data_IF_864784986352
#
_entry.id   IF_864784986352
#
_cell.length_a   1.000
_cell.length_b   1.000
_cell.length_c   1.000
_cell.angle_alpha   90.00
_cell.angle_beta   90.00
_cell.angle_gamma   90.00
#
_symmetry.space_group_name_H-M   'P 1'
#
loop_
_entity.id
_entity.type
_entity.pdbx_description
1 polymer ?
#
# COMPACT_ATOMS: atom_id res chain seq x y z
N UNK A 1 -23.86 4.98 9.60
CA UNK A 1 -22.05 4.92 8.75
C UNK A 1 -20.83 6.01 9.53
N UNK A 2 -21.39 7.22 9.87
CA UNK A 2 -20.36 8.17 9.94
C UNK A 2 -19.51 7.65 11.38
N UNK A 3 -20.49 6.97 12.52
CA UNK A 3 -19.41 6.21 13.66
C UNK A 3 -18.33 5.33 13.44
N UNK A 4 -18.92 4.71 12.74
CA UNK A 4 -18.02 3.40 12.37
C UNK A 4 -16.56 3.76 11.30
N UNK A 5 -16.62 4.76 10.76
CA UNK A 5 -15.54 5.47 9.82
C UNK A 5 -14.89 6.62 11.29
N UNK A 6 -15.34 7.16 11.78
CA UNK A 6 -14.94 7.83 12.90
C UNK A 6 -14.14 6.79 13.50
N UNK A 7 -14.52 5.92 13.99
CA UNK A 7 -13.29 4.70 14.81
C UNK A 7 -12.55 4.31 14.18
N UNK A 8 -12.73 3.87 12.75
CA UNK A 8 -11.27 3.84 11.77
C UNK A 8 -10.09 4.68 11.83
N UNK A 9 -10.84 6.06 11.39
CA UNK A 9 -9.44 6.98 11.67
C UNK A 9 -9.18 7.07 12.74
N UNK A 10 -9.96 6.94 14.37
CA UNK A 10 -8.78 7.02 15.07
C UNK A 10 -8.14 5.79 15.76
N UNK A 11 -8.88 5.06 15.05
CA UNK A 11 -7.30 3.15 15.12
C UNK A 11 -6.26 3.70 14.12
N UNK A 12 -6.44 4.18 12.84
CA UNK A 12 -5.31 4.44 12.09
C UNK A 12 -4.43 4.90 12.96
N UNK A 13 -4.82 6.07 13.47
CA UNK A 13 -3.83 7.01 14.51
C UNK A 13 -3.21 6.37 15.97
N UNK A 14 -4.06 5.21 15.80
CA UNK A 14 -3.41 5.05 17.02
C UNK A 14 -2.67 3.03 17.08
N UNK A 15 -2.59 2.69 15.87
CA UNK A 15 -2.04 1.77 15.22
C UNK A 15 -0.63 2.46 14.42
N UNK A 16 -0.59 3.46 14.11
CA UNK A 16 0.46 4.16 13.27
C UNK A 16 1.83 3.90 14.38
N UNK A 17 1.66 4.12 15.95
CA UNK A 17 2.98 3.95 16.81
C UNK A 17 2.67 3.21 17.83
N UNK A 18 1.76 2.11 17.43
CA UNK A 18 1.71 1.07 18.98
C UNK A 18 1.37 -0.04 17.98
N UNK A 19 1.85 -1.40 18.51
CA UNK A 19 1.93 -2.80 17.87
C UNK A 19 0.45 -3.28 18.09
N UNK A 20 -0.40 -4.02 17.34
CA UNK A 20 -1.49 -4.83 17.16
C UNK A 20 -1.33 -5.48 18.37
N UNK A 21 -0.44 -6.05 19.48
CA UNK A 21 -0.44 -6.77 20.38
C UNK A 21 -0.60 -5.75 21.37
N UNK A 22 0.35 -4.51 21.75
CA UNK A 22 0.34 -3.69 22.66
C UNK A 22 -0.83 -2.60 22.91
N UNK A 23 -2.08 -3.05 21.38
CA UNK A 23 -2.78 -2.26 22.22
C UNK A 23 -4.39 -2.75 22.49
N UNK A 24 -4.93 -2.32 23.45
CA UNK A 24 -5.98 -2.96 23.99
C UNK A 24 -7.60 -3.16 23.50
N UNK A 25 -8.57 -3.18 23.74
CA UNK A 25 -9.73 -2.17 23.22
C UNK A 25 -10.69 -1.48 24.13
N UNK A 26 -10.01 -1.51 25.32
CA UNK A 26 -10.47 -0.64 26.55
C UNK A 26 -9.04 0.98 26.28
N UNK A 27 -7.91 0.88 25.72
CA UNK A 27 -7.40 2.31 25.10
C UNK A 27 -8.00 2.81 24.00
N UNK A 28 -8.38 1.73 22.87
CA UNK A 28 -9.20 2.24 21.84
C UNK A 28 -10.45 2.70 22.50
N UNK A 29 -11.17 1.96 23.30
CA UNK A 29 -12.55 3.24 23.55
C UNK A 29 -12.49 3.81 24.70
N UNK A 30 -11.44 4.25 25.25
CA UNK A 30 -10.87 5.65 26.00
C UNK A 30 -10.48 6.60 25.14
N UNK A 31 -9.30 6.43 24.11
CA UNK A 31 -9.37 7.42 23.05
C UNK A 31 -10.15 7.95 22.51
N UNK A 32 -11.30 7.13 21.80
CA UNK A 32 -12.24 7.11 20.79
C UNK A 32 -13.27 7.86 21.66
N UNK A 33 -13.22 7.81 23.05
CA UNK A 33 -14.26 8.33 24.07
C UNK A 33 -15.74 7.88 23.79
N UNK A 34 -15.86 6.31 23.77
CA UNK A 34 -16.91 5.65 23.69
C UNK A 34 -16.66 4.29 24.58
N UNK A 35 -18.08 4.11 24.55
CA UNK A 35 -17.99 2.39 25.34
C UNK A 35 -17.45 1.59 24.58
N UNK A 36 -16.89 0.63 25.46
CA UNK A 36 -16.15 -0.77 24.18
C UNK A 36 -17.37 -1.58 23.46
N UNK A 37 -18.43 -1.38 24.31
CA UNK A 37 -18.86 -2.32 23.45
C UNK A 37 -19.88 -1.71 21.88
N UNK A 38 -19.73 -0.73 22.34
CA UNK A 38 -19.77 0.17 20.68
C UNK A 38 -18.87 -0.32 19.64
N UNK A 39 -17.58 -0.16 19.77
CA UNK A 39 -16.57 -0.95 19.36
C UNK A 39 -16.99 -2.54 18.68
N UNK A 40 -16.94 -3.63 19.27
CA UNK A 40 -17.51 -4.79 19.20
C UNK A 40 -18.66 -4.97 18.67
N UNK A 41 -19.61 -3.70 18.78
CA UNK A 41 -20.65 -3.86 18.01
C UNK A 41 -20.06 -3.67 16.44
N UNK A 42 -19.60 -2.66 16.09
CA UNK A 42 -19.26 -2.64 14.56
C UNK A 42 -18.46 -3.48 14.12
N UNK A 43 -17.27 -3.60 14.62
CA UNK A 43 -15.86 -4.92 14.78
C UNK A 43 -15.96 -6.28 15.20
N UNK A 44 -16.61 -6.66 15.93
CA UNK A 44 -17.02 -7.76 16.57
C UNK A 44 -16.30 -8.47 17.13
N UNK A 45 -14.41 -8.00 16.86
CA UNK A 45 -13.44 -8.29 17.62
C UNK A 45 -11.92 -7.01 17.55
N UNK A 46 -11.04 -7.48 18.40
CA UNK A 46 -10.10 -6.64 18.21
C UNK A 46 -9.40 -6.49 16.86
N UNK A 47 -9.66 -7.97 16.09
CA UNK A 47 -8.87 -8.16 14.82
C UNK A 47 -9.68 -8.03 14.03
N UNK A 48 -11.00 -8.06 14.08
CA UNK A 48 -11.72 -7.19 12.97
C UNK A 48 -11.67 -6.16 12.83
N UNK A 49 -11.76 -5.26 14.18
CA UNK A 49 -11.41 -3.95 14.22
C UNK A 49 -9.78 -3.53 13.13
N UNK A 50 -8.97 -4.35 13.53
CA UNK A 50 -7.49 -4.13 12.99
C UNK A 50 -7.52 -4.25 11.50
N UNK A 51 -8.35 -5.35 11.01
CA UNK A 51 -8.46 -5.52 9.73
C UNK A 51 -9.21 -4.21 9.15
N UNK A 52 -10.29 -3.87 9.28
CA UNK A 52 -10.89 -2.66 8.81
C UNK A 52 -10.21 -1.34 8.93
N UNK A 53 -9.45 -1.41 9.63
CA UNK A 53 -8.24 0.10 9.72
C UNK A 53 -7.36 -0.35 8.19
N UNK A 54 -6.71 -1.32 8.44
CA UNK A 54 -5.71 -2.04 7.34
C UNK A 54 -6.61 -1.51 5.40
N UNK A 55 -7.75 -2.32 6.02
CA UNK A 55 -8.64 -2.06 4.47
C UNK A 55 -8.92 -0.59 3.74
N UNK A 56 -9.08 0.26 4.98
CA UNK A 56 -9.34 1.41 4.89
C UNK A 56 -8.59 2.23 4.50
N UNK A 57 -6.93 1.50 4.72
CA UNK A 57 -5.56 2.46 5.07
C UNK A 57 -5.05 2.41 3.58
N UNK A 58 -5.60 0.98 3.31
CA UNK A 58 -5.17 0.68 1.85
C UNK A 58 -5.68 0.92 0.31
N UNK A 59 -7.14 0.52 0.85
CA UNK A 59 -8.04 1.57 -0.19
C UNK A 59 -7.79 3.26 -0.57
N UNK A 60 -7.57 4.03 0.65
CA UNK A 60 -6.75 5.34 0.23
C UNK A 60 -5.56 5.07 -0.48
N UNK A 61 -5.01 4.53 -0.41
CA UNK A 61 -3.23 4.41 -0.95
C UNK A 61 -3.41 3.82 -2.22
N UNK A 62 -4.74 2.82 -2.88
CA UNK A 62 -5.03 2.44 -4.01
C UNK A 62 -5.40 3.94 -4.80
N UNK A 63 -6.59 4.69 -3.89
CA UNK A 63 -7.63 5.57 -4.44
C UNK A 63 -6.05 6.76 -5.01
N UNK A 64 -5.62 7.12 -4.17
CA UNK A 64 -4.55 8.02 -4.90
C UNK A 64 -3.92 7.41 -5.50
N UNK A 65 -2.86 6.45 -5.68
CA UNK A 65 -2.67 5.64 -6.98
C UNK A 65 -3.13 5.82 -8.46
N UNK A 66 -4.59 5.47 -7.97
CA UNK A 66 -5.58 5.93 -9.31
C UNK A 66 -5.64 6.95 -9.83
N UNK A 67 -5.52 8.37 -8.77
CA UNK A 67 -5.89 9.66 -8.81
C UNK A 67 -5.18 10.20 -9.79
N UNK A 68 -5.09 11.46 -10.31
CA UNK A 68 -4.14 11.82 -11.30
C UNK A 68 -4.11 11.72 -12.30
N UNK A 69 -4.72 11.16 -13.36
CA UNK A 69 -5.32 11.24 -14.54
C UNK A 69 -4.64 12.28 -15.38
N UNK A 70 -4.77 13.58 -14.72
CA UNK A 70 -4.38 14.39 -15.87
C UNK A 70 -3.10 14.96 -16.04
N UNK A 71 -1.93 14.04 -15.17
CA UNK A 71 -0.41 14.57 -14.85
C UNK A 71 -0.10 13.11 -16.19
N UNK A 72 1.00 13.74 -16.52
CA UNK A 72 1.99 13.16 -17.46
C UNK A 72 2.20 11.87 -16.49
N UNK A 73 2.44 10.55 -17.46
CA UNK A 73 2.57 9.24 -16.62
C UNK A 73 3.81 9.09 -15.81
N UNK A 74 4.96 10.09 -15.92
CA UNK A 74 6.40 9.68 -15.39
C UNK A 74 5.89 10.36 -13.73
N UNK A 75 5.56 12.15 -14.10
CA UNK A 75 4.98 12.44 -12.55
C UNK A 75 3.75 12.00 -12.06
N UNK A 76 2.80 11.19 -12.47
CA UNK A 76 1.83 10.44 -12.04
C UNK A 76 2.53 9.50 -11.16
N UNK A 77 3.55 8.83 -11.62
CA UNK A 77 4.34 7.54 -11.02
C UNK A 77 5.15 7.84 -9.62
N UNK A 78 6.07 9.35 -9.86
CA UNK A 78 6.94 9.67 -8.95
C UNK A 78 5.66 10.17 -7.63
N UNK A 79 4.58 10.93 -7.75
CA UNK A 79 3.46 11.02 -7.08
C UNK A 79 3.07 10.10 -6.08
N UNK A 80 2.93 8.78 -6.74
CA UNK A 80 2.38 7.92 -6.41
C UNK A 80 3.32 7.03 -5.17
N UNK A 81 4.52 7.09 -5.64
CA UNK A 81 5.64 6.54 -5.27
C UNK A 81 5.88 7.21 -3.85
N UNK A 82 6.16 8.43 -3.64
CA UNK A 82 6.40 9.75 -2.93
C UNK A 82 5.34 9.75 -1.91
N UNK A 83 4.03 9.29 -2.17
CA UNK A 83 3.15 9.14 -1.60
C UNK A 83 3.07 7.99 -0.76
N UNK A 84 3.04 6.87 -1.45
CA UNK A 84 3.72 5.31 -0.85
C UNK A 84 4.32 5.71 0.50
N UNK A 85 5.67 5.99 0.20
CA UNK A 85 6.76 6.06 1.01
C UNK A 85 6.29 6.85 2.53
N UNK A 86 6.12 7.94 1.80
CA UNK A 86 5.42 9.13 3.07
C UNK A 86 4.89 8.16 4.10
N UNK A 87 3.66 7.29 3.33
CA UNK A 87 2.80 6.33 4.33
C UNK A 87 3.67 6.01 4.97
N UNK A 88 4.18 4.88 4.34
CA UNK A 88 5.19 3.70 4.89
C UNK A 88 5.92 4.54 6.20
N UNK A 89 6.63 5.79 6.05
CA UNK A 89 7.31 6.22 7.02
C UNK A 89 6.71 6.94 8.55
N UNK A 90 5.68 7.50 7.92
CA UNK A 90 4.74 7.91 8.95
C UNK A 90 4.45 6.77 10.02
N UNK A 91 3.79 5.52 9.19
CA UNK A 91 2.76 4.21 9.74
C UNK A 91 3.64 2.81 9.59
N UNK A 92 5.17 3.13 9.81
CA UNK A 92 5.83 2.10 10.01
C UNK A 92 5.13 0.77 10.88
N UNK A 93 4.60 0.73 11.69
CA UNK A 93 4.14 -0.45 12.31
C UNK A 93 2.91 -1.25 11.42
N UNK A 94 1.81 -0.31 11.20
CA UNK A 94 1.10 -1.33 10.48
C UNK A 94 1.39 -0.88 8.83
N UNK A 95 2.64 -0.63 8.10
CA UNK A 95 3.30 -1.03 6.90
C UNK A 95 3.67 -2.52 7.47
N UNK A 96 5.17 -2.50 8.41
CA UNK A 96 5.77 -3.88 8.10
C UNK A 96 4.55 -5.19 8.52
N UNK A 97 3.63 -4.80 9.61
CA UNK A 97 2.38 -6.04 9.53
C UNK A 97 1.92 -6.35 8.07
N UNK A 98 1.41 -5.16 7.38
CA UNK A 98 0.78 -5.56 6.03
C UNK A 98 1.81 -6.48 5.07
N UNK A 99 2.53 -5.60 4.95
CA UNK A 99 3.98 -6.38 3.96
C UNK A 99 4.43 -8.09 4.45
N UNK A 100 4.69 -7.80 6.11
CA UNK A 100 5.15 -9.30 6.39
C UNK A 100 4.06 -10.56 6.42
N UNK A 101 2.60 -9.79 6.19
CA UNK A 101 1.62 -11.23 5.95
C UNK A 101 1.03 -11.00 7.32
N UNK A 102 0.91 -9.85 8.45
CA UNK A 102 0.27 -9.85 9.57
C UNK A 102 1.07 -10.68 11.36
N UNK A 103 0.57 -10.76 12.26
CA UNK A 103 1.01 -11.48 13.01
C UNK A 103 0.64 -12.82 12.83
N UNK A 104 2.29 -13.82 12.73
CA UNK A 104 1.43 -15.02 12.00
C UNK A 104 1.26 -15.37 10.67
N UNK A 105 0.65 -16.26 10.60
CA UNK A 105 0.30 -16.83 9.25
C UNK A 105 -1.44 -16.53 9.57
N UNK A 106 -1.44 -15.19 8.54
CA UNK A 106 -2.58 -14.52 8.73
C UNK A 106 -3.31 -14.22 7.51
N UNK A 107 -4.33 -15.00 7.01
CA UNK A 107 -4.82 -15.50 5.61
C UNK A 107 -5.76 -14.31 5.27
N UNK A 108 -6.62 -13.26 5.82
CA UNK A 108 -7.08 -11.98 5.82
C UNK A 108 -6.02 -11.27 5.39
N UNK A 109 -4.96 -10.80 6.10
CA UNK A 109 -3.87 -10.24 5.91
C UNK A 109 -3.38 -10.00 4.36
N UNK A 110 -2.92 -11.51 4.23
CA UNK A 110 -2.74 -12.16 2.98
C UNK A 110 -3.49 -11.82 1.84
N UNK A 111 -4.74 -11.86 1.57
CA UNK A 111 -5.71 -11.60 1.07
C UNK A 111 -5.97 -9.95 0.73
N UNK A 112 -5.68 -9.26 1.72
CA UNK A 112 -6.02 -7.78 1.41
C UNK A 112 -4.57 -7.36 0.98
N UNK A 113 -3.40 -7.79 1.47
CA UNK A 113 -2.12 -7.39 0.51
C UNK A 113 -2.07 -7.92 -0.99
N UNK A 114 -2.67 -9.28 -1.52
CA UNK A 114 -2.82 -9.73 -2.81
C UNK A 114 -3.75 -8.37 -3.56
N UNK A 115 -4.89 -8.39 -3.04
CA UNK A 115 -5.62 -7.24 -3.47
C UNK A 115 -5.55 -5.96 -3.95
N UNK A 116 -4.29 -5.38 -3.40
CA UNK A 116 -3.59 -4.48 -3.44
C UNK A 116 -2.61 -4.42 -4.90
N UNK A 117 -1.79 -5.27 -4.43
CA UNK A 117 -1.09 -5.61 -5.31
C UNK A 117 -1.89 -5.89 -6.78
N UNK A 118 -2.93 -6.99 -7.09
CA UNK A 118 -3.79 -6.78 -8.21
C UNK A 118 -4.09 -5.34 -8.61
N UNK A 119 -4.71 -4.76 -7.80
CA UNK A 119 -5.36 -3.25 -7.78
C UNK A 119 -4.33 -1.86 -8.55
N UNK A 120 -3.02 -2.53 -8.16
CA UNK A 120 -1.91 -1.51 -8.30
C UNK A 120 -1.36 -2.42 -9.34
N UNK A 121 -0.97 -3.33 -10.34
CA UNK A 121 -0.85 -3.96 -11.50
C UNK A 121 -2.02 -3.84 -12.13
N UNK A 122 -3.47 -3.68 -12.18
CA UNK A 122 -4.08 -3.01 -12.92
C UNK A 122 -4.06 -1.46 -13.20
N UNK A 123 -3.87 -0.79 -12.17
CA UNK A 123 -3.04 0.70 -12.38
C UNK A 123 -2.27 0.99 -13.25
N UNK A 124 -1.24 0.24 -12.73
CA UNK A 124 0.14 0.36 -13.74
C UNK A 124 0.24 -0.25 -15.23
N UNK A 125 -0.60 -1.65 -15.52
CA UNK A 125 -1.03 -1.61 -16.76
C UNK A 125 -1.69 -0.67 -17.68
N UNK A 126 -3.04 -0.16 -17.21
CA UNK A 126 -3.65 1.01 -17.72
C UNK A 126 -3.42 1.96 -17.98
N UNK A 127 -2.10 2.38 -16.78
CA UNK A 127 -1.20 3.65 -17.20
C UNK A 127 -0.11 3.98 -18.52
N UNK A 128 0.43 2.61 -18.52
CA UNK A 128 1.49 2.26 -19.23
C UNK A 128 0.80 1.65 -21.09
N UNK A 129 -0.07 0.55 -20.75
CA UNK A 129 -0.74 0.34 -22.39
C UNK A 129 -2.40 1.14 -22.51
N UNK A 130 -2.72 1.21 -22.22
CA UNK A 130 -4.53 1.58 -21.90
C UNK A 130 -5.00 0.61 -21.71
N UNK A 131 -4.19 -0.86 -21.31
CA UNK A 131 -5.76 -1.92 -21.04
C UNK A 131 -5.32 -2.63 -19.43
N UNK A 132 -6.06 -2.99 -19.03
CA UNK A 132 -5.89 -4.16 -17.86
C UNK A 132 -5.73 -5.20 -18.38
N UNK A 133 -6.03 -5.91 -19.53
CA UNK A 133 -5.78 -7.43 -20.06
C UNK A 133 -4.45 -7.23 -20.73
N UNK A 134 -3.60 -8.03 -19.14
CA UNK A 134 -2.31 -8.10 -20.17
C UNK A 134 -1.86 -9.84 -19.82
N UNK A 135 -1.04 -10.34 -20.34
CA UNK A 135 -0.49 -11.55 -20.64
C UNK A 135 0.20 -11.72 -19.17
N UNK A 136 0.46 -13.65 -18.84
CA UNK A 136 1.36 -13.65 -17.59
C UNK A 136 2.11 -13.57 -17.22
N UNK A 137 2.76 -12.76 -18.17
CA UNK A 137 5.03 -12.69 -17.94
C UNK A 137 4.18 -10.60 -17.90
N UNK A 138 3.98 -10.02 -17.96
CA UNK A 138 3.87 -8.63 -18.28
C UNK A 138 2.96 -8.77 -16.55
N UNK A 139 2.39 -9.41 -15.82
CA UNK A 139 1.40 -9.43 -14.87
C UNK A 139 2.90 -9.99 -13.93
N UNK A 140 3.50 -11.07 -14.10
CA UNK A 140 4.35 -11.50 -13.04
C UNK A 140 6.14 -10.03 -13.20
N UNK A 141 5.97 -9.76 -14.21
CA UNK A 141 7.09 -8.48 -14.11
C UNK A 141 6.60 -7.59 -13.19
N UNK A 142 5.54 -7.04 -13.54
CA UNK A 142 4.97 -6.07 -12.70
C UNK A 142 4.21 -6.68 -10.88
N UNK A 143 4.30 -7.41 -11.46
CA UNK A 143 4.60 -8.34 -9.40
C UNK A 143 5.72 -8.07 -8.90
N UNK A 144 6.97 -8.94 -9.51
CA UNK A 144 7.89 -8.66 -9.59
C UNK A 144 8.48 -7.13 -8.50
N UNK A 145 8.57 -5.98 -9.38
CA UNK A 145 8.22 -4.61 -9.17
C UNK A 145 7.83 -4.57 -8.23
N UNK A 146 6.56 -4.26 -8.09
CA UNK A 146 5.85 -4.26 -6.76
C UNK A 146 6.56 -4.88 -5.00
N UNK A 147 6.84 -6.39 -5.44
CA UNK A 147 7.88 -7.19 -4.19
C UNK A 147 8.74 -6.19 -3.90
N UNK A 148 9.49 -5.91 -4.90
CA UNK A 148 11.15 -4.87 -4.94
C UNK A 148 10.64 -3.77 -4.20
N UNK A 149 9.49 -2.58 -4.75
CA UNK A 149 9.09 -1.77 -3.91
C UNK A 149 8.83 -1.78 -2.45
N UNK A 150 7.96 -3.21 -2.03
CA UNK A 150 7.57 -3.17 -0.39
C UNK A 150 8.99 -3.77 -0.03
N UNK A 151 10.05 -4.59 -0.34
CA UNK A 151 11.14 -4.75 0.15
C UNK A 151 12.17 -3.66 0.31
N UNK A 152 12.30 -2.92 -0.73
CA UNK A 152 13.19 -1.77 -0.46
C UNK A 152 12.62 -0.29 0.39
N UNK A 153 11.25 -0.49 0.43
CA UNK A 153 10.57 0.52 1.26
C UNK A 153 11.00 -0.16 3.14
N UNK A 154 10.36 -1.38 3.00
CA UNK A 154 11.07 -2.07 4.36
C UNK A 154 12.51 -1.94 5.02
N UNK A 155 13.36 -2.38 4.21
CA UNK A 155 14.60 -2.09 4.29
C UNK A 155 14.87 -0.40 4.54
N UNK A 156 14.63 0.80 3.86
CA UNK A 156 14.64 1.97 4.20
C UNK A 156 13.78 2.40 5.54
N UNK A 157 12.39 1.87 5.69
CA UNK A 157 12.60 2.65 7.04
C UNK A 157 13.23 1.78 8.25
N UNK A 158 13.17 0.74 7.89
CA UNK A 158 14.44 0.74 8.93
C UNK A 158 15.69 1.63 9.17
N UNK A 159 16.12 1.81 8.08
CA UNK A 159 17.49 2.77 8.58
C UNK A 159 16.78 4.41 7.58
N UNK A 160 15.73 5.06 8.46
CA UNK A 160 15.41 6.40 7.27
C UNK A 160 16.87 7.26 7.02
N UNK A 161 17.86 7.16 7.46
CA UNK A 161 19.21 8.40 7.70
C UNK A 161 20.21 8.00 6.78
N UNK A 162 20.07 6.01 5.99
CA UNK A 162 20.67 6.36 5.56
C UNK A 162 20.41 6.55 3.88
N UNK A 163 19.90 6.59 3.41
CA UNK A 163 19.15 7.50 2.25
C UNK A 163 18.20 8.41 2.49
N UNK A 164 18.03 9.24 1.91
CA UNK A 164 17.34 10.52 1.01
C UNK A 164 15.96 9.67 1.15
N UNK A 165 14.71 9.81 1.36
CA UNK A 165 13.32 9.53 0.24
C UNK A 165 13.11 10.19 -1.21
N UNK A 166 13.83 10.90 -1.13
CA UNK A 166 13.89 11.45 -2.91
C UNK A 166 14.55 10.10 -3.63
N UNK A 167 15.94 9.96 -3.12
CA UNK A 167 16.73 9.05 -3.61
C UNK A 167 16.11 7.05 -4.11
N UNK A 168 14.77 7.20 -2.69
CA UNK A 168 14.71 6.09 -2.70
C UNK A 168 13.45 5.77 -3.78
N UNK A 169 12.85 7.10 -3.84
CA UNK A 169 11.43 7.99 -5.08
C UNK A 169 12.01 6.89 -6.55
N UNK A 170 13.36 7.87 -6.62
CA UNK A 170 14.15 7.98 -7.71
C UNK A 170 14.24 6.66 -8.60
N UNK A 171 14.79 6.11 -7.65
CA UNK A 171 15.54 4.40 -7.84
C UNK A 171 14.66 3.74 -7.77
N UNK A 172 12.88 3.72 -7.41
CA UNK A 172 12.12 2.65 -7.56
C UNK A 172 11.40 2.99 -9.09
N UNK A 173 11.25 4.56 -9.36
CA UNK A 173 10.90 4.66 -10.53
C UNK A 173 11.54 4.41 -11.59
N UNK A 174 12.87 4.90 -11.38
CA UNK A 174 13.93 4.25 -12.41
C UNK A 174 13.62 2.50 -12.80
N UNK A 175 13.85 1.10 -11.28
CA UNK A 175 13.22 0.32 -11.47
C UNK A 175 11.70 -0.48 -12.03
N UNK A 176 11.06 0.76 -12.56
CA UNK A 176 9.87 0.34 -13.16
C UNK A 176 9.90 1.00 -14.99
N UNK A 177 10.58 1.75 -15.15
CA UNK A 177 10.94 2.08 -16.30
C UNK A 177 11.71 0.98 -16.98
N UNK A 178 12.84 0.11 -15.96
CA UNK A 178 13.88 -0.95 -16.58
C UNK A 178 12.68 -2.10 -16.56
N UNK A 179 11.73 -2.61 -15.87
CA UNK A 179 10.86 -3.30 -16.11
C UNK A 179 9.95 -3.42 -16.98
N UNK A 180 9.78 -2.41 -17.72
CA UNK A 180 8.93 -2.06 -18.36
C UNK A 180 9.55 -2.00 -19.64
N UNK A 181 10.70 -1.79 -19.54
CA UNK A 181 11.54 -2.26 -21.02
C UNK A 181 12.28 -3.45 -21.13
N UNK A 182 12.16 -4.30 -20.12
CA UNK A 182 12.21 -5.85 -19.80
C UNK A 182 11.00 -6.46 -20.78
N UNK A 183 9.79 -5.83 -20.01
CA UNK A 183 8.88 -6.63 -20.74
C UNK A 183 8.55 -6.45 -22.46
N UNK A 184 9.05 -5.45 -22.88
CA UNK A 184 9.06 -4.84 -24.49
C UNK A 184 9.95 -5.88 -25.05
N UNK A 185 11.05 -5.94 -24.46
CA UNK A 185 11.75 -7.48 -25.06
C UNK A 185 11.13 -8.74 -25.43
N UNK A 186 10.69 -9.34 -24.15
CA UNK A 186 9.77 -10.55 -24.19
C UNK A 186 8.13 -10.14 -24.75
N UNK A 187 7.42 -9.39 -24.60
CA UNK A 187 6.21 -9.10 -25.54
C UNK A 187 5.86 -7.81 -26.27
N UNK A 188 6.38 -7.52 -27.66
CA UNK A 188 6.39 -6.18 -28.29
C UNK A 188 5.23 -5.63 -28.44
N UNK A 189 4.33 -6.00 -28.29
CA UNK A 189 2.71 -5.65 -27.84
C UNK A 189 2.32 -5.08 -26.70
N UNK A 190 3.22 -5.12 -25.66
CA UNK A 190 3.36 -3.81 -24.37
C UNK A 190 5.15 -3.37 -24.80
N UNK A 191 4.38 -2.17 -25.59
CA UNK A 191 6.10 -1.43 -25.61
C UNK A 191 5.69 -0.74 -24.49
N UNK A 192 7.42 -0.12 -23.75
CA UNK A 192 7.81 0.85 -22.99
C UNK A 192 6.86 2.14 -23.45
N UNK A 193 6.14 2.97 -22.40
CA UNK A 193 6.03 3.99 -22.44
C UNK A 193 7.29 5.00 -22.92
N UNK A 194 7.17 5.86 -23.76
CA UNK A 194 8.32 6.48 -23.86
C UNK A 194 9.23 7.72 -23.00
N UNK A 195 10.71 7.72 -23.14
CA UNK A 195 10.86 8.69 -21.84
C UNK A 195 10.67 9.89 -22.03
N UNK A 196 10.06 10.51 -20.98
CA UNK A 196 9.34 11.92 -21.12
C UNK A 196 11.02 12.82 -20.69
#
# INVERSE_FOLDING_TARGET
MARRAELIVIGRKLFADTSYDALSMDDIARQAGVAKGLIYYYFKSKRGYYLAIIEDSVADLVERAASGTELPPTERVHRTIDGYLRYAEHHQEAYRTIVSGGVGFDAEVHAIRDGVREAMIGTIADGAYGRRDIPALVRTALLGWLCSVEGVTLDWIGAPEALERDTVRDYLVRMLRETLGVIEEFEPAFPAPPAA
#
